data_IF_496281961875
#
_entry.id   IF_496281961875
#
_cell.length_a   1.000
_cell.length_b   1.000
_cell.length_c   1.000
_cell.angle_alpha   90.00
_cell.angle_beta   90.00
_cell.angle_gamma   90.00
#
_symmetry.space_group_name_H-M   'P 1'
#
loop_
_entity.id
_entity.type
_entity.pdbx_description
1 polymer ?
#
# COMPACT_ATOMS: atom_id res chain seq x y z
N UNK A 1 -28.04 1.61 -12.89
CA UNK A 1 -27.80 0.49 -13.95
C UNK A 1 -28.74 0.00 -15.39
N UNK A 2 -28.09 0.34 -16.12
CA UNK A 2 -29.23 -0.13 -17.17
C UNK A 2 -28.89 -1.42 -17.69
N UNK A 3 -30.34 -2.26 -17.71
CA UNK A 3 -30.05 -3.59 -17.94
C UNK A 3 -29.83 -3.94 -19.22
N UNK A 4 -29.14 -4.86 -19.42
CA UNK A 4 -28.50 -5.88 -20.10
C UNK A 4 -27.24 -4.84 -21.18
N UNK A 5 -26.53 -4.29 -20.37
CA UNK A 5 -25.54 -3.64 -20.27
C UNK A 5 -23.92 -4.06 -19.58
N UNK A 6 -22.75 -3.88 -20.58
CA UNK A 6 -21.16 -4.03 -19.90
C UNK A 6 -21.34 -2.74 -19.10
N UNK A 7 -20.28 -3.38 -18.18
CA UNK A 7 -19.99 -2.47 -16.93
C UNK A 7 -18.51 -2.11 -16.57
N UNK A 8 -17.75 -1.50 -16.84
CA UNK A 8 -16.47 -1.61 -16.48
C UNK A 8 -15.79 -1.02 -15.79
N UNK A 9 -15.91 -1.40 -14.18
CA UNK A 9 -14.96 -0.27 -12.78
C UNK A 9 -14.55 -0.99 -11.81
N UNK A 10 -14.10 -0.68 -11.24
CA UNK A 10 -13.75 -0.86 -9.50
C UNK A 10 -15.35 -1.19 -8.71
N UNK A 11 -15.80 -2.63 -8.91
CA UNK A 11 -16.70 -2.62 -8.29
C UNK A 11 -16.51 -3.15 -6.60
N UNK A 12 -15.38 -3.37 -6.08
CA UNK A 12 -15.18 -3.81 -4.50
C UNK A 12 -16.44 -4.73 -4.61
N UNK A 13 -16.40 -5.77 -5.12
CA UNK A 13 -17.46 -6.86 -4.51
C UNK A 13 -16.77 -8.30 -4.72
N UNK A 14 -15.41 -8.23 -5.54
CA UNK A 14 -14.91 -9.59 -4.84
C UNK A 14 -14.19 -10.14 -3.99
N UNK A 15 -14.47 -9.73 -2.89
CA UNK A 15 -14.10 -10.03 -1.28
C UNK A 15 -14.69 -9.70 -0.43
N UNK A 16 -16.03 -9.48 -1.25
CA UNK A 16 -17.75 -9.61 -0.10
C UNK A 16 -17.74 -8.32 0.80
N UNK A 17 -17.42 -7.29 0.33
CA UNK A 17 -17.67 -6.13 0.66
C UNK A 17 -19.05 -5.73 1.17
N UNK A 18 -19.64 -5.74 2.31
CA UNK A 18 -20.56 -5.45 2.65
C UNK A 18 -21.39 -4.37 2.02
N UNK A 19 -20.68 -3.10 1.43
CA UNK A 19 -21.62 -2.06 1.39
C UNK A 19 -22.08 -2.27 -0.05
N UNK A 20 -21.24 -2.68 -1.00
CA UNK A 20 -21.56 -3.33 -2.52
C UNK A 20 -22.16 -4.82 -2.77
N UNK A 21 -23.14 -5.38 -2.05
CA UNK A 21 -23.73 -6.42 -2.08
C UNK A 21 -25.06 -6.41 -2.65
N UNK A 22 -25.36 -5.25 -2.41
CA UNK A 22 -26.64 -4.49 -3.60
C UNK A 22 -26.69 -4.47 -4.72
N UNK A 23 -25.15 -3.83 -4.85
CA UNK A 23 -24.08 -3.50 -6.58
C UNK A 23 -24.38 -4.82 -6.91
N UNK A 24 -23.73 -5.75 -6.50
CA UNK A 24 -23.14 -7.15 -7.16
C UNK A 24 -25.02 -7.77 -7.33
N UNK A 25 -25.96 -7.77 -6.34
CA UNK A 25 -27.20 -8.03 -6.74
C UNK A 25 -27.84 -7.59 -7.70
N UNK A 26 -28.33 -5.73 -7.78
CA UNK A 26 -28.83 -5.42 -8.93
C UNK A 26 -27.77 -5.70 -10.33
N UNK A 27 -26.56 -6.07 -10.36
CA UNK A 27 -25.78 -6.20 -11.40
C UNK A 27 -26.59 -7.78 -11.93
N UNK A 28 -26.65 -8.84 -11.35
CA UNK A 28 -27.02 -9.83 -11.78
C UNK A 28 -28.75 -10.18 -12.37
N UNK A 29 -29.23 -9.09 -11.37
CA UNK A 29 -30.67 -9.05 -11.55
C UNK A 29 -31.05 -8.35 -12.99
N UNK A 30 -30.36 -7.62 -13.44
CA UNK A 30 -30.42 -6.44 -14.73
C UNK A 30 -29.01 -7.12 -15.70
N UNK A 31 -28.90 -8.31 -15.29
CA UNK A 31 -28.00 -9.32 -16.30
C UNK A 31 -27.04 -8.33 -17.06
N UNK A 32 -26.34 -7.90 -16.22
CA UNK A 32 -25.09 -6.67 -16.29
C UNK A 32 -23.95 -7.66 -16.59
N UNK A 33 -22.87 -7.24 -17.74
CA UNK A 33 -21.53 -7.95 -18.03
C UNK A 33 -20.90 -7.42 -17.55
N UNK A 34 -20.87 -7.61 -16.03
CA UNK A 34 -19.55 -6.71 -15.43
C UNK A 34 -17.93 -7.47 -15.28
N UNK A 35 -17.14 -6.19 -15.94
CA UNK A 35 -15.44 -5.91 -15.38
C UNK A 35 -15.00 -5.70 -14.76
N UNK A 36 -14.42 -6.22 -14.02
CA UNK A 36 -13.50 -5.29 -12.84
C UNK A 36 -12.44 -5.02 -12.86
N UNK A 37 -11.68 -3.92 -12.66
CA UNK A 37 -10.61 -3.11 -13.18
C UNK A 37 -9.62 -4.20 -11.88
N UNK A 38 -10.02 -4.22 -10.96
CA UNK A 38 -9.07 -5.19 -9.90
C UNK A 38 -8.65 -6.68 -10.47
N UNK A 39 -9.43 -6.90 -11.37
CA UNK A 39 -9.53 -8.18 -11.59
C UNK A 39 -8.92 -8.58 -12.93
N UNK A 40 -8.39 -7.24 -13.67
CA UNK A 40 -7.48 -7.12 -15.07
C UNK A 40 -6.16 -7.87 -14.28
N UNK A 41 -5.87 -8.58 -15.07
CA UNK A 41 -4.30 -9.56 -14.74
C UNK A 41 -3.43 -10.26 -15.93
N UNK A 42 -2.39 -10.07 -15.70
CA UNK A 42 -1.88 -11.13 -16.99
C UNK A 42 -2.09 -13.04 -16.85
N UNK A 43 -1.33 -13.41 -17.54
CA UNK A 43 -1.63 -15.05 -17.28
C UNK A 43 -0.42 -15.60 -16.10
N UNK A 44 -0.37 -15.07 -15.21
CA UNK A 44 0.65 -15.12 -14.16
C UNK A 44 -0.02 -14.51 -13.25
N UNK A 45 -1.69 -14.06 -13.22
CA UNK A 45 -2.20 -13.48 -12.39
C UNK A 45 -1.47 -12.13 -11.61
N UNK A 46 -0.70 -11.71 -12.64
CA UNK A 46 -0.12 -10.49 -12.00
C UNK A 46 -1.13 -9.39 -12.27
N UNK A 47 -1.39 -8.29 -11.68
CA UNK A 47 -2.22 -6.77 -11.75
C UNK A 47 -1.64 -5.98 -12.87
N UNK A 48 -2.33 -6.13 -13.72
CA UNK A 48 -1.56 -4.66 -15.05
C UNK A 48 -1.71 -3.52 -14.57
N UNK A 49 -3.41 -2.94 -14.02
CA UNK A 49 -3.51 -1.89 -14.34
C UNK A 49 -3.74 -1.37 -12.56
N UNK A 50 -3.75 -0.67 -12.02
CA UNK A 50 -4.11 -0.01 -10.36
C UNK A 50 -3.10 1.27 -10.07
N UNK A 51 -3.38 2.15 -8.90
CA UNK A 51 -3.16 3.01 -8.75
C UNK A 51 -1.83 3.27 -7.34
N UNK A 52 -1.14 2.26 -7.68
CA UNK A 52 0.07 1.69 -6.18
C UNK A 52 1.21 2.44 -6.61
N UNK A 53 1.79 3.12 -7.83
CA UNK A 53 2.66 3.53 -7.79
C UNK A 53 2.31 5.13 -7.05
N UNK A 54 0.93 5.91 -7.36
CA UNK A 54 0.70 7.29 -7.11
C UNK A 54 0.30 6.99 -5.73
N UNK A 55 -0.06 6.20 -4.90
CA UNK A 55 -0.24 5.79 -3.51
C UNK A 55 1.12 5.31 -2.90
N UNK A 56 1.89 5.27 -3.37
CA UNK A 56 3.64 5.22 -3.02
C UNK A 56 3.97 6.77 -3.05
N UNK A 57 3.67 7.28 -4.20
CA UNK A 57 3.69 8.73 -4.08
C UNK A 57 3.62 9.59 -3.52
N UNK A 58 2.57 9.20 -3.02
CA UNK A 58 2.09 10.45 -1.97
C UNK A 58 1.75 9.76 -0.66
N UNK A 59 2.13 8.26 -0.33
CA UNK A 59 2.15 8.07 0.57
C UNK A 59 3.50 8.48 1.83
N UNK A 60 4.74 8.02 0.53
CA UNK A 60 5.76 8.67 0.69
C UNK A 60 5.77 10.11 1.37
N UNK A 61 5.29 10.78 0.38
CA UNK A 61 5.20 12.84 0.78
C UNK A 61 4.79 12.81 1.75
N UNK A 62 3.21 12.36 2.33
CA UNK A 62 2.41 12.18 3.43
C UNK A 62 3.58 12.04 4.70
N UNK A 63 4.47 11.02 4.91
CA UNK A 63 4.88 10.04 5.70
C UNK A 63 6.60 11.31 6.16
N UNK A 64 6.93 11.98 5.20
CA UNK A 64 8.10 13.21 5.67
C UNK A 64 7.20 14.23 6.19
N UNK A 65 5.94 14.74 5.47
CA UNK A 65 5.01 15.71 5.98
C UNK A 65 4.52 15.44 7.34
N UNK A 66 4.47 14.38 7.51
CA UNK A 66 3.98 13.68 9.16
C UNK A 66 5.26 13.64 10.29
N UNK A 67 6.95 13.35 9.54
CA UNK A 67 8.05 13.62 10.19
C UNK A 67 8.04 15.09 10.63
N UNK A 68 7.86 16.08 9.38
CA UNK A 68 8.17 17.80 9.84
C UNK A 68 7.13 18.22 11.04
N UNK A 69 6.01 17.61 11.08
CA UNK A 69 5.21 18.13 11.79
C UNK A 69 5.05 17.40 12.92
N UNK A 70 5.27 16.41 13.26
CA UNK A 70 5.93 16.02 14.81
C UNK A 70 7.08 16.35 15.05
N UNK A 71 8.01 16.84 14.83
CA UNK A 71 9.35 17.56 15.51
C UNK A 71 9.43 19.11 15.29
N UNK A 72 8.00 19.64 14.41
CA UNK A 72 8.23 20.93 14.27
C UNK A 72 9.58 21.71 13.60
N UNK A 73 9.59 20.75 12.80
CA UNK A 73 11.31 21.25 11.66
C UNK A 73 10.75 21.88 10.60
N UNK A 74 9.89 21.33 10.05
CA UNK A 74 9.42 21.78 8.56
C UNK A 74 7.70 21.79 8.44
N UNK A 75 6.86 22.65 7.36
CA UNK A 75 6.02 22.44 7.22
C UNK A 75 6.22 22.24 5.72
N UNK A 76 5.69 20.88 5.35
CA UNK A 76 4.65 21.05 3.89
C UNK A 76 3.73 20.55 3.84
N UNK A 77 3.29 21.55 2.90
CA UNK A 77 1.76 21.70 2.02
C UNK A 77 1.30 20.69 1.75
N UNK A 78 -0.12 20.46 2.31
CA UNK A 78 -0.81 19.02 1.76
C UNK A 78 -0.64 18.59 0.26
N UNK A 79 -0.85 17.72 0.38
CA UNK A 79 -0.61 17.01 -1.41
C UNK A 79 -1.66 17.44 -2.05
N UNK A 80 -2.97 17.08 -1.69
CA UNK A 80 -3.97 17.64 -2.28
C UNK A 80 -4.19 18.89 -3.15
N UNK A 81 -2.82 19.94 -2.37
CA UNK A 81 -3.18 21.38 -3.01
C UNK A 81 -2.00 21.70 -4.02
N UNK A 82 -1.04 20.42 -4.34
CA UNK A 82 -0.28 20.45 -5.37
C UNK A 82 -0.73 19.21 -6.60
N UNK A 83 -0.21 20.02 -7.55
CA UNK A 83 -1.07 19.74 -9.44
C UNK A 83 -0.30 18.33 -9.61
N UNK A 84 1.21 18.20 -9.25
CA UNK A 84 1.31 16.81 -9.89
C UNK A 84 2.48 16.74 -9.01
N UNK A 85 3.25 15.15 -9.33
CA UNK A 85 4.29 15.18 -8.71
C UNK A 85 5.65 15.98 -9.03
N UNK A 86 6.07 16.29 -9.54
CA UNK A 86 7.13 17.34 -9.79
C UNK A 86 6.94 18.71 -8.81
N UNK A 87 5.58 19.07 -8.80
CA UNK A 87 5.76 19.99 -7.45
C UNK A 87 6.11 19.56 -6.08
N UNK A 88 5.65 17.80 -5.72
CA UNK A 88 6.04 17.31 -4.50
C UNK A 88 7.62 17.46 -4.51
N UNK A 89 8.21 17.03 -5.06
CA UNK A 89 9.77 17.20 -5.43
C UNK A 89 9.81 18.01 -5.33
N UNK A 90 9.57 18.87 -5.42
CA UNK A 90 9.82 20.21 -5.53
C UNK A 90 10.20 20.84 -3.88
N UNK A 91 8.71 20.86 -3.05
CA UNK A 91 8.72 20.99 -1.74
C UNK A 91 9.73 20.39 -1.39
N UNK A 92 9.88 18.63 -1.18
CA UNK A 92 10.53 17.58 -0.09
C UNK A 92 12.43 18.49 -1.20
N UNK A 93 12.83 18.92 -1.78
CA UNK A 93 14.34 19.40 -1.86
C UNK A 93 14.30 20.38 -1.40
N UNK A 94 13.18 21.25 -0.87
CA UNK A 94 13.56 22.56 0.06
C UNK A 94 13.91 22.20 1.37
N UNK A 95 13.39 21.36 2.07
CA UNK A 95 13.65 21.01 3.33
C UNK A 95 15.07 20.57 3.63
N UNK A 96 15.53 20.88 5.16
CA UNK A 96 16.67 20.27 5.55
C UNK A 96 16.04 18.65 6.54
N UNK A 97 16.46 17.36 6.29
CA UNK A 97 15.99 16.55 7.24
C UNK A 97 17.82 16.57 8.34
N UNK A 98 16.95 16.07 9.39
CA UNK A 98 18.45 15.62 10.58
C UNK A 98 18.74 14.08 9.37
N UNK A 99 19.84 13.63 10.44
CA UNK A 99 20.13 12.41 9.95
C UNK A 99 19.75 11.13 10.47
N UNK A 100 18.62 11.35 10.02
CA UNK A 100 17.23 10.12 9.96
C UNK A 100 17.49 9.26 8.61
N UNK A 101 17.16 8.09 9.56
CA UNK A 101 17.17 6.53 9.12
C UNK A 101 16.32 6.43 8.77
N UNK A 102 15.55 6.01 7.47
CA UNK A 102 13.93 5.76 6.65
C UNK A 102 14.16 4.43 6.26
N UNK A 103 13.34 3.21 7.13
CA UNK A 103 13.28 1.74 6.23
C UNK A 103 12.20 2.04 4.88
N UNK A 104 12.26 1.48 4.02
CA UNK A 104 10.98 1.45 3.19
C UNK A 104 10.47 0.19 2.70
N UNK A 105 9.35 -0.64 3.12
CA UNK A 105 9.36 -2.26 2.60
C UNK A 105 8.91 -1.76 1.38
N UNK A 106 8.61 -3.19 0.71
CA UNK A 106 8.32 -3.31 -0.90
C UNK A 106 9.12 -2.87 -1.77
N UNK A 107 9.20 -3.86 -2.86
CA UNK A 107 9.84 -3.64 -4.18
C UNK A 107 8.67 -3.76 -5.53
N UNK A 108 7.35 -3.54 -4.67
CA UNK A 108 6.34 -3.77 -6.04
C UNK A 108 5.80 -2.08 -6.38
N UNK A 109 4.56 -1.54 -7.13
CA UNK A 109 4.16 -0.52 -7.69
C UNK A 109 4.55 0.66 -6.06
N UNK A 110 4.07 0.59 -5.15
CA UNK A 110 3.26 1.35 -4.35
C UNK A 110 5.22 1.56 -3.43
N UNK A 111 6.07 0.60 -3.17
CA UNK A 111 7.89 0.64 -2.82
C UNK A 111 8.19 1.60 -3.46
N UNK A 112 8.38 1.46 -5.07
CA UNK A 112 8.79 2.00 -6.08
C UNK A 112 8.14 3.73 -6.29
N UNK A 113 7.03 4.01 -6.35
CA UNK A 113 6.37 4.93 -5.84
C UNK A 113 7.06 5.88 -4.81
N UNK A 114 7.08 5.23 -3.59
CA UNK A 114 7.72 5.70 -2.49
C UNK A 114 9.18 6.14 -3.06
N UNK A 115 9.86 5.10 -3.43
CA UNK A 115 11.70 5.48 -3.48
C UNK A 115 11.35 6.23 -4.54
N UNK A 116 10.50 6.79 -5.76
CA UNK A 116 10.43 8.04 -6.19
C UNK A 116 10.37 9.35 -5.81
N UNK A 117 10.00 9.59 -4.38
CA UNK A 117 10.14 10.88 -4.07
C UNK A 117 11.47 11.04 -2.72
N UNK A 118 11.67 9.41 -2.17
CA UNK A 118 12.95 9.46 -1.39
C UNK A 118 14.34 9.84 -2.29
N UNK A 119 14.11 9.50 -3.30
CA UNK A 119 15.16 9.76 -4.77
C UNK A 119 15.15 11.23 -5.13
N UNK A 120 14.23 12.14 -5.73
CA UNK A 120 13.42 13.06 -5.85
C UNK A 120 13.97 14.16 -4.59
N UNK A 121 14.13 13.69 -3.50
CA UNK A 121 14.48 14.57 -2.58
C UNK A 121 16.00 14.74 -2.26
N UNK A 122 16.66 13.76 -2.82
CA UNK A 122 17.59 13.42 -3.06
C UNK A 122 18.51 13.04 -1.73
N UNK A 123 17.97 11.75 -1.39
CA UNK A 123 18.18 11.01 -0.13
C UNK A 123 19.27 9.56 -0.43
N UNK A 124 20.10 9.70 0.45
CA UNK A 124 21.03 8.91 -0.43
C UNK A 124 19.82 7.45 0.01
N UNK A 125 19.93 5.81 -0.95
CA UNK A 125 19.88 4.74 -0.59
C UNK A 125 20.88 4.04 -0.45
N UNK A 126 20.92 3.30 0.86
CA UNK A 126 22.20 2.11 1.27
C UNK A 126 21.59 0.81 1.12
N UNK A 127 22.43 -0.25 1.11
CA UNK A 127 22.23 -1.48 1.41
C UNK A 127 21.74 -1.90 2.78
N UNK A 128 20.61 -2.99 2.98
CA UNK A 128 19.96 -3.44 4.48
C UNK A 128 21.33 -3.49 5.60
N UNK A 129 22.29 -4.07 5.32
CA UNK A 129 23.43 -4.45 6.42
C UNK A 129 24.00 -2.97 6.12
N UNK A 130 24.46 -2.39 5.64
CA UNK A 130 24.89 -1.20 5.55
C UNK A 130 24.16 -0.39 6.94
N UNK A 131 22.22 0.03 6.40
CA UNK A 131 21.44 0.35 7.24
C UNK A 131 21.55 0.40 8.21
N UNK A 132 21.88 -1.14 8.79
CA UNK A 132 22.05 -1.86 10.36
C UNK A 132 23.12 -1.34 11.42
N UNK A 133 24.11 -1.39 10.20
CA UNK A 133 25.59 -1.49 10.95
C UNK A 133 26.33 -0.22 10.78
N UNK A 134 25.89 0.75 9.82
CA UNK A 134 26.53 2.04 10.16
C UNK A 134 26.01 3.59 10.36
N UNK A 135 26.65 4.25 11.27
CA UNK A 135 26.10 5.35 11.52
C UNK A 135 26.37 6.55 10.43
N UNK A 136 25.58 7.77 10.12
CA UNK A 136 25.43 8.56 9.16
C UNK A 136 25.17 9.89 9.27
N UNK A 137 26.27 10.83 8.54
CA UNK A 137 25.97 12.33 9.10
C UNK A 137 25.55 12.81 8.15
N UNK A 138 24.37 12.02 7.74
CA UNK A 138 23.18 12.46 6.67
C UNK A 138 22.12 11.83 6.50
N UNK A 139 20.73 12.19 6.02
CA UNK A 139 20.01 11.36 5.96
C UNK A 139 20.07 10.26 4.90
N UNK A 140 19.53 9.41 5.51
CA UNK A 140 19.79 7.89 4.77
C UNK A 140 18.32 7.09 4.16
N UNK A 141 17.99 5.89 3.60
CA UNK A 141 17.28 5.53 3.61
C UNK A 141 17.63 4.04 3.38
N UNK A 142 16.55 2.91 3.20
CA UNK A 142 17.14 1.57 2.92
C UNK A 142 16.05 0.92 1.96
N UNK A 143 15.73 0.12 1.25
CA UNK A 143 14.52 -0.22 0.79
C UNK A 143 14.90 -1.98 0.95
N UNK A 144 14.06 -2.22 1.63
CA UNK A 144 13.57 -4.32 2.10
C UNK A 144 12.76 -4.84 1.04
N UNK A 145 12.96 -5.88 1.09
CA UNK A 145 11.96 -6.93 0.52
C UNK A 145 11.75 -8.07 1.87
N UNK A 146 10.50 -9.15 1.11
CA UNK A 146 10.20 -9.74 2.02
C UNK A 146 10.82 -10.66 3.00
N UNK A 147 12.24 -11.04 2.53
CA UNK A 147 13.18 -11.69 3.36
C UNK A 147 14.17 -11.39 4.02
N UNK A 148 14.08 -9.88 3.27
CA UNK A 148 15.22 -8.86 4.29
C UNK A 148 14.39 -8.45 5.95
N UNK A 149 13.24 -8.76 6.35
CA UNK A 149 12.32 -8.62 7.39
C UNK A 149 11.66 -9.78 8.12
N UNK A 150 12.03 -11.27 6.75
CA UNK A 150 11.47 -12.35 7.59
C UNK A 150 12.69 -13.18 7.48
N UNK A 151 12.51 -14.55 8.45
CA UNK A 151 13.48 -15.51 8.57
C UNK A 151 12.36 -17.03 8.73
N UNK A 152 12.73 -18.01 8.41
CA UNK A 152 12.25 -19.13 8.27
C UNK A 152 12.71 -19.49 9.70
N UNK A 153 11.83 -20.37 10.68
CA UNK A 153 12.02 -20.82 12.20
C UNK A 153 13.14 -22.27 12.23
N UNK A 154 13.31 -22.66 10.82
CA UNK A 154 14.54 -23.74 10.88
C UNK A 154 15.87 -22.94 10.54
N UNK A 155 15.52 -22.08 9.86
CA UNK A 155 17.33 -21.31 9.63
C UNK A 155 17.41 -21.43 8.30
N UNK A 156 16.66 -22.12 7.49
CA UNK A 156 17.18 -22.56 6.33
C UNK A 156 17.04 -20.65 5.39
N UNK A 157 18.13 -20.49 4.15
CA UNK A 157 17.68 -19.80 3.67
C UNK A 157 16.95 -20.14 2.31
N UNK A 158 15.98 -19.31 2.16
CA UNK A 158 14.87 -20.03 0.72
C UNK A 158 14.67 -18.90 0.05
N UNK A 159 13.94 -18.83 -0.72
CA UNK A 159 13.79 -17.66 -2.02
C UNK A 159 11.95 -17.15 -1.83
N UNK A 160 11.73 -16.03 -1.87
CA UNK A 160 10.66 -15.63 -2.09
C UNK A 160 9.43 -16.36 -2.35
N UNK A 161 9.68 -17.50 -3.35
CA UNK A 161 8.42 -18.31 -3.78
C UNK A 161 8.28 -19.54 -2.84
N UNK A 162 8.94 -19.69 -1.67
CA UNK A 162 8.98 -20.76 -0.22
C UNK A 162 8.27 -19.92 0.51
N UNK A 163 8.60 -17.97 0.75
CA UNK A 163 7.56 -17.73 1.91
C UNK A 163 6.18 -17.36 0.77
N UNK A 164 5.83 -17.44 -0.51
CA UNK A 164 4.38 -16.98 -0.80
C UNK A 164 3.88 -18.68 -0.59
N UNK A 165 4.36 -19.44 -0.76
CA UNK A 165 3.44 -20.85 -0.28
C UNK A 165 3.72 -21.23 0.75
N UNK A 166 4.20 -21.01 1.77
CA UNK A 166 4.77 -21.31 3.09
C UNK A 166 5.20 -20.13 4.46
N UNK A 167 4.19 -19.08 4.20
CA UNK A 167 4.04 -17.96 5.20
C UNK A 167 4.26 -18.33 6.77
N UNK A 168 3.52 -19.24 7.01
CA UNK A 168 3.52 -19.67 8.08
C UNK A 168 5.22 -20.72 9.06
N UNK A 169 5.74 -20.75 8.14
CA UNK A 169 7.25 -21.26 8.67
C UNK A 169 8.03 -20.24 8.71
N UNK A 170 7.78 -19.21 8.39
CA UNK A 170 8.33 -18.06 9.20
C UNK A 170 7.89 -16.79 9.91
N UNK A 171 9.11 -16.04 10.71
CA UNK A 171 8.48 -15.42 11.96
C UNK A 171 9.40 -14.00 11.39
N UNK A 172 8.70 -13.00 11.84
CA UNK A 172 9.15 -11.40 11.49
C UNK A 172 10.44 -11.47 12.26
N UNK A 173 11.52 -10.55 11.22
CA UNK A 173 12.66 -10.76 11.32
C UNK A 173 13.17 -8.62 11.71
N UNK A 174 11.92 -8.04 11.65
CA UNK A 174 11.95 -6.75 11.18
C UNK A 174 12.29 -5.93 12.51
N UNK A 175 12.92 -6.30 13.87
CA UNK A 175 13.03 -5.97 14.75
C UNK A 175 14.29 -4.80 15.16
N UNK A 176 15.06 -5.56 14.12
CA UNK A 176 16.70 -5.50 13.57
C UNK A 176 16.62 -3.34 13.54
N UNK A 177 15.08 -3.55 12.47
CA UNK A 177 15.23 -2.48 11.68
C UNK A 177 14.39 -1.37 12.98
N UNK A 178 13.82 -1.52 13.72
CA UNK A 178 12.91 -0.60 14.73
C UNK A 178 14.51 0.08 15.50
N UNK A 179 15.05 -0.61 15.90
CA UNK A 179 16.65 -0.19 17.01
C UNK A 179 17.30 0.92 16.22
N UNK A 180 17.40 0.85 14.67
CA UNK A 180 18.09 2.26 14.24
C UNK A 180 17.40 3.06 13.05
N UNK A 181 15.86 2.68 12.76
CA UNK A 181 15.07 3.54 11.62
C UNK A 181 14.19 4.59 12.90
N UNK A 182 14.36 5.72 12.07
CA UNK A 182 13.35 6.77 13.17
C UNK A 182 11.95 6.71 12.26
N UNK A 183 11.80 6.72 10.64
CA UNK A 183 10.58 6.46 10.03
C UNK A 183 10.49 5.15 9.26
N UNK A 184 9.30 4.48 9.32
CA UNK A 184 9.07 3.85 8.76
C UNK A 184 7.95 3.73 7.69
N UNK A 185 8.11 3.84 6.37
CA UNK A 185 7.27 3.89 5.01
C UNK A 185 6.92 2.43 4.53
N UNK A 186 6.06 1.91 4.89
CA UNK A 186 4.81 0.35 4.67
C UNK A 186 4.37 0.66 3.25
N UNK A 187 5.04 0.08 2.30
CA UNK A 187 4.88 0.04 1.00
C UNK A 187 4.63 -1.55 0.23
N UNK A 188 4.64 -2.53 1.40
CA UNK A 188 4.90 -3.86 1.25
C UNK A 188 3.88 -4.50 0.78
N UNK A 189 3.37 -5.71 0.44
CA UNK A 189 2.09 -6.49 0.05
C UNK A 189 2.04 -7.13 1.55
N UNK A 190 0.88 -7.38 1.89
CA UNK A 190 0.70 -8.86 2.83
C UNK A 190 -0.26 -9.67 2.81
N UNK A 191 0.39 -10.77 2.38
CA UNK A 191 -0.49 -11.57 2.70
C UNK A 191 -1.12 -12.58 3.76
N UNK A 192 -2.08 -13.48 3.30
CA UNK A 192 -2.72 -14.10 4.55
C UNK A 192 -1.49 -15.23 5.16
N UNK A 193 -2.19 -15.02 6.45
CA UNK A 193 -1.56 -16.02 7.50
C UNK A 193 0.56 -15.39 7.18
N UNK A 194 0.92 -14.44 6.68
CA UNK A 194 2.36 -13.93 7.25
C UNK A 194 2.73 -13.20 8.33
N UNK A 195 3.28 -13.81 8.84
CA UNK A 195 3.88 -12.77 10.09
C UNK A 195 4.02 -11.00 10.23
N UNK A 196 3.29 -10.60 11.47
CA UNK A 196 2.94 -9.14 11.13
C UNK A 196 4.68 -8.46 11.32
N UNK A 197 4.96 -7.71 10.66
CA UNK A 197 6.26 -6.64 10.17
C UNK A 197 6.62 -5.70 11.53
N UNK A 198 5.73 -4.86 11.81
CA UNK A 198 5.77 -4.11 13.20
C UNK A 198 4.88 -4.31 14.13
N UNK A 199 5.19 -4.91 15.01
CA UNK A 199 4.47 -5.21 16.08
C UNK A 199 4.07 -4.31 17.09
N UNK A 200 3.20 -4.77 18.35
CA UNK A 200 2.98 -3.72 19.26
C UNK A 200 4.35 -3.60 20.32
N UNK A 201 4.42 -5.35 20.47
CA UNK A 201 5.50 -5.76 21.29
C UNK A 201 7.20 -4.78 21.23
N UNK A 202 7.19 -5.20 19.80
CA UNK A 202 8.31 -4.01 18.85
C UNK A 202 8.04 -2.64 19.25
N UNK A 203 7.09 -2.20 19.70
CA UNK A 203 6.94 -0.58 19.53
C UNK A 203 7.17 -0.23 21.10
N UNK A 204 6.88 -0.90 21.92
CA UNK A 204 7.02 -1.17 23.18
C UNK A 204 8.18 -1.21 24.08
N UNK A 205 9.32 -1.43 22.98
CA UNK A 205 10.96 -1.53 23.70
C UNK A 205 11.27 -0.51 23.55
N UNK A 206 12.04 -0.33 24.61
CA UNK A 206 12.89 1.09 25.37
C UNK A 206 13.98 0.99 23.87
N UNK A 207 14.54 0.35 22.74
CA UNK A 207 15.62 0.66 22.27
C UNK A 207 14.91 0.77 20.67
N UNK A 208 13.60 0.80 20.59
CA UNK A 208 12.65 1.02 19.43
C UNK A 208 12.68 2.46 18.76
N UNK A 209 13.37 2.94 18.06
CA UNK A 209 13.82 4.25 17.51
C UNK A 209 12.17 5.44 16.76
N UNK A 210 11.42 4.17 15.79
CA UNK A 210 10.54 4.50 15.09
C UNK A 210 9.54 5.07 15.56
N UNK A 211 9.31 6.18 15.27
CA UNK A 211 8.54 7.57 15.90
C UNK A 211 7.35 7.80 14.93
N UNK A 212 7.50 7.27 13.87
CA UNK A 212 6.95 7.83 12.05
C UNK A 212 6.13 6.77 11.39
N UNK A 213 5.32 6.55 11.11
CA UNK A 213 4.69 5.45 10.46
C UNK A 213 3.94 5.82 9.05
N UNK A 214 4.37 5.59 7.86
CA UNK A 214 3.51 5.88 6.88
C UNK A 214 3.29 4.68 6.28
N UNK A 215 2.34 4.33 6.77
CA UNK A 215 1.27 3.13 6.31
C UNK A 215 0.57 3.52 4.37
N UNK A 216 1.03 2.50 3.80
CA UNK A 216 0.46 3.20 2.48
C UNK A 216 -0.44 1.97 2.08
N UNK A 217 -0.48 1.07 2.84
CA UNK A 217 -1.19 -0.27 2.69
C UNK A 217 -2.38 -0.55 3.32
N UNK A 218 -2.48 0.69 4.37
CA UNK A 218 -3.70 0.58 5.52
C UNK A 218 -4.81 -0.22 5.35
N UNK A 219 -3.99 -1.28 5.63
CA UNK A 219 -4.70 -2.67 6.31
C UNK A 219 -4.65 -2.62 7.81
N UNK A 220 -5.89 -2.14 8.61
CA UNK A 220 -6.28 -2.02 9.71
C UNK A 220 -5.86 -2.84 10.16
N UNK A 221 -5.33 -3.16 11.42
CA UNK A 221 -5.14 -4.37 12.77
C UNK A 221 -4.51 -5.58 11.55
N UNK A 222 -3.68 -4.86 10.66
CA UNK A 222 -3.01 -5.48 9.71
C UNK A 222 -1.65 -5.50 10.36
N UNK A 223 -0.74 -6.13 9.51
CA UNK A 223 0.90 -6.24 9.67
C UNK A 223 1.80 -5.09 10.37
N UNK A 224 1.29 -3.82 10.35
CA UNK A 224 1.66 -2.92 11.45
C UNK A 224 0.50 -2.14 12.42
N UNK A 225 1.31 -2.77 13.88
CA UNK A 225 0.15 -2.93 14.64
C UNK A 225 -0.22 -1.41 14.70
N UNK A 226 0.42 -0.68 15.16
CA UNK A 226 0.23 1.09 14.70
C UNK A 226 -1.33 1.59 14.21
N UNK A 227 -0.98 1.04 12.69
CA UNK A 227 -2.40 1.00 11.99
C UNK A 227 -3.99 0.46 12.47
N UNK A 228 -4.45 1.57 13.38
CA UNK A 228 -5.54 0.89 14.25
C UNK A 228 -6.82 1.58 13.47
N UNK A 229 -7.01 2.26 12.51
CA UNK A 229 -7.52 2.80 11.46
C UNK A 229 -6.84 3.60 10.36
N UNK A 230 -7.94 3.63 9.45
CA UNK A 230 -7.85 4.28 8.31
C UNK A 230 -7.71 5.87 8.42
N UNK A 231 -6.99 6.60 8.41
CA UNK A 231 -6.89 8.17 8.35
C UNK A 231 -7.70 8.74 6.98
N UNK A 232 -7.55 9.77 7.53
CA UNK A 232 -8.25 11.01 5.48
C UNK A 232 -7.47 11.68 4.82
N UNK A 233 -7.89 12.16 3.83
CA UNK A 233 -7.04 13.40 3.69
C UNK A 233 -7.17 14.74 3.65
N UNK A 234 -8.47 15.29 4.72
CA UNK A 234 -8.52 15.91 5.57
C UNK A 234 -7.53 15.98 6.67
N UNK A 235 -7.96 14.70 7.44
CA UNK A 235 -7.13 14.38 8.81
C UNK A 235 -5.91 13.28 8.39
N UNK A 236 -5.06 13.39 7.93
CA UNK A 236 -4.22 12.35 7.28
C UNK A 236 -3.62 11.77 8.26
N UNK A 237 -2.71 12.06 9.71
CA UNK A 237 -2.05 11.56 10.65
C UNK A 237 -3.04 11.87 12.03
N UNK A 238 -2.25 10.83 12.45
CA UNK A 238 -2.88 10.84 14.06
C UNK A 238 -1.99 10.22 15.09
N UNK A 239 -1.38 10.11 16.53
CA UNK A 239 -1.05 9.60 17.08
C UNK A 239 -1.32 8.26 17.75
N UNK A 240 -0.20 7.34 17.40
CA UNK A 240 -0.55 6.10 18.10
C UNK A 240 -0.08 5.75 19.71
N UNK A 241 -0.57 5.18 20.87
CA UNK A 241 0.17 4.94 21.99
C UNK A 241 0.34 3.48 22.61
N UNK A 242 1.67 3.08 22.19
CA UNK A 242 1.83 1.37 22.36
C UNK A 242 1.38 1.10 23.81
N UNK A 243 1.78 1.73 24.53
CA UNK A 243 1.39 1.54 26.35
C UNK A 243 -0.10 0.93 25.85
N UNK A 244 -1.12 1.54 25.54
CA UNK A 244 -2.20 1.61 26.09
C UNK A 244 -3.09 0.89 24.76
N UNK A 245 -2.40 1.06 23.49
CA UNK A 245 -2.94 0.46 22.14
C UNK A 245 -4.10 1.38 21.51
N UNK A 246 -4.29 2.60 22.00
CA UNK A 246 -5.07 3.83 21.54
C UNK A 246 -4.43 4.77 20.60
N UNK A 247 -5.78 5.69 20.08
CA UNK A 247 -5.27 6.75 19.70
C UNK A 247 -5.16 8.01 20.83
N UNK A 248 -4.07 8.90 20.32
CA UNK A 248 -3.63 10.25 21.15
C UNK A 248 -3.72 10.90 19.95
N UNK A 249 -3.50 12.53 20.92
CA UNK A 249 -3.23 13.32 19.74
C UNK A 249 -1.41 13.03 19.22
N UNK A 250 -1.15 13.38 17.56
CA UNK A 250 -0.19 12.96 17.05
C UNK A 250 1.39 13.98 18.19
N UNK A 251 0.87 14.96 18.77
CA UNK A 251 1.67 15.60 19.55
C UNK A 251 2.00 15.35 20.24
N UNK A 252 1.34 14.19 21.04
CA UNK A 252 1.83 13.50 22.63
C UNK A 252 3.09 13.21 22.44
N UNK A 253 3.82 13.30 23.51
CA UNK A 253 5.17 13.14 23.62
C UNK A 253 5.31 11.24 23.37
N UNK A 254 5.09 10.66 23.71
CA UNK A 254 4.96 9.15 23.45
C UNK A 254 4.31 8.64 22.68
N UNK A 255 3.43 9.77 21.87
CA UNK A 255 3.21 8.93 20.12
C UNK A 255 3.70 8.72 19.01
N UNK A 256 3.66 7.18 18.36
CA UNK A 256 3.72 6.90 17.61
C UNK A 256 2.97 7.58 16.32
N UNK A 257 3.98 8.63 15.70
CA UNK A 257 2.66 9.58 14.47
C UNK A 257 2.52 8.24 12.85
N UNK A 258 1.33 8.13 13.22
CA UNK A 258 1.08 7.53 11.88
C UNK A 258 0.09 7.67 10.98
N UNK A 259 0.63 8.13 9.69
CA UNK A 259 -0.12 8.27 8.31
C UNK A 259 -0.56 7.18 7.67
N UNK A 260 -2.03 6.83 7.26
CA UNK A 260 -2.70 5.31 6.93
C UNK A 260 -3.96 6.05 6.13
N UNK A 261 -3.47 6.76 4.91
CA UNK A 261 -4.81 7.11 4.23
C UNK A 261 -4.99 5.86 3.34
N UNK A 262 -6.34 5.83 2.97
CA UNK A 262 -7.00 5.19 2.09
C UNK A 262 -7.15 4.89 0.92
N UNK A 263 -6.73 5.99 0.10
CA UNK A 263 -7.32 6.45 -0.92
C UNK A 263 -5.92 7.80 -1.57
N UNK A 264 -4.95 7.38 -1.01
CA UNK A 264 -3.86 8.18 -1.25
C UNK A 264 -3.70 9.22 -2.66
N UNK A 265 -3.64 8.17 -4.09
CA UNK A 265 -4.09 8.57 -5.14
C UNK A 265 -4.88 9.57 -5.69
N UNK A 266 -6.02 9.97 -4.98
CA UNK A 266 -6.93 10.43 -4.65
C UNK A 266 -6.47 12.41 -4.99
N UNK A 267 -5.31 12.28 -4.31
CA UNK A 267 -4.09 13.79 -3.57
C UNK A 267 -3.74 13.69 -4.72
N UNK A 268 -3.43 13.09 -6.06
CA UNK A 268 -2.51 13.43 -7.27
C UNK A 268 -3.88 12.82 -8.36
N UNK A 269 -4.70 13.05 -8.52
CA UNK A 269 -5.72 13.17 -9.33
C UNK A 269 -5.48 13.04 -10.58
N UNK A 270 -4.60 14.12 -11.24
CA UNK A 270 -4.38 13.97 -12.41
C UNK A 270 -3.76 13.21 -13.06
N UNK A 271 -2.44 12.97 -12.29
CA UNK A 271 -1.12 12.22 -12.70
C UNK A 271 -2.25 10.83 -12.38
N UNK A 272 -2.49 10.91 -11.19
CA UNK A 272 -3.04 8.82 -11.27
C UNK A 272 -4.12 8.26 -12.33
N UNK A 273 -5.22 9.09 -12.88
CA UNK A 273 -5.80 9.14 -13.72
C UNK A 273 -5.08 9.42 -15.36
N UNK A 274 -4.46 10.10 -15.87
CA UNK A 274 -2.98 9.87 -16.63
C UNK A 274 -2.49 8.60 -16.97
N UNK A 275 -1.58 7.99 -15.86
CA UNK A 275 -1.33 6.80 -15.66
C UNK A 275 -1.69 5.70 -15.55
N UNK A 276 -2.98 5.74 -14.98
CA UNK A 276 -4.55 4.65 -15.26
C UNK A 276 -4.41 4.51 -16.81
N UNK A 277 -4.92 5.56 -17.67
CA UNK A 277 -5.07 6.14 -18.70
C UNK A 277 -4.17 5.06 -20.01
N UNK A 278 -2.66 5.57 -19.39
CA UNK A 278 -1.78 5.25 -20.26
C UNK A 278 -1.69 3.87 -20.05
N UNK A 279 -1.84 2.97 -18.66
CA UNK A 279 -2.09 1.44 -18.53
C UNK A 279 -3.08 0.53 -18.95
N UNK A 280 -4.28 1.39 -19.19
CA UNK A 280 -5.42 0.50 -19.63
C UNK A 280 -5.40 0.56 -21.33
N UNK A 281 -4.65 1.83 -21.84
CA UNK A 281 -4.78 2.04 -23.17
C UNK A 281 -3.59 0.71 -23.83
N UNK A 282 -2.53 0.46 -22.99
CA UNK A 282 -0.88 -0.29 -23.93
C UNK A 282 -1.99 -2.00 -23.33
N UNK A 283 -2.29 -2.00 -22.09
CA UNK A 283 -2.94 -3.06 -21.55
C UNK A 283 -4.31 -3.89 -21.46
N UNK A 284 -5.21 -3.24 -21.88
CA UNK A 284 -6.24 -3.35 -22.13
C UNK A 284 -6.93 -3.79 -23.57
N UNK A 285 -7.18 -2.66 -23.62
CA UNK A 285 -7.89 -1.66 -24.69
C UNK A 285 -7.40 -2.64 -26.15
N UNK A 286 -5.90 -3.43 -26.26
CA UNK A 286 -6.04 -4.18 -27.22
C UNK A 286 -6.98 -5.36 -27.25
N UNK A 287 -7.20 -6.15 -26.31
CA UNK A 287 -7.86 -7.12 -25.80
C UNK A 287 -9.12 -7.32 -26.36
N UNK A 288 -9.66 -5.80 -26.83
CA UNK A 288 -11.13 -5.47 -27.28
C UNK A 288 -11.20 -6.43 -28.80
N UNK A 289 -9.60 -5.90 -29.28
CA UNK A 289 -10.11 -5.97 -30.82
C UNK A 289 -9.70 -7.01 -31.61
N UNK A 290 -8.42 -7.69 -30.64
CA UNK A 290 -7.17 -9.18 -30.84
C UNK A 290 -8.34 -10.40 -30.10
N UNK A 291 -9.43 -10.60 -30.15
CA UNK A 291 -10.82 -11.45 -29.96
C UNK A 291 -10.02 -11.89 -28.39
N UNK A 292 -9.38 -10.93 -27.21
CA UNK A 292 -8.81 -10.82 -25.96
C UNK A 292 -7.74 -12.27 -26.40
N UNK A 293 -6.68 -12.25 -27.01
CA UNK A 293 -5.69 -13.46 -27.44
C UNK A 293 -4.84 -13.59 -26.22
N UNK A 294 -4.90 -13.21 -25.08
CA UNK A 294 -3.93 -13.00 -23.97
C UNK A 294 -5.07 -13.45 -22.74
N UNK A 295 -6.29 -13.30 -22.89
CA UNK A 295 -7.43 -13.65 -21.81
C UNK A 295 -7.80 -12.84 -20.73
N UNK A 296 -7.24 -11.36 -21.10
CA UNK A 296 -7.76 -10.65 -20.46
C UNK A 296 -8.84 -9.83 -20.21
N UNK A 297 -9.88 -9.77 -20.92
CA UNK A 297 -11.34 -9.73 -20.65
C UNK A 297 -11.86 -10.59 -19.87
N UNK A 298 -11.41 -11.89 -20.33
CA UNK A 298 -12.34 -13.46 -19.93
C UNK A 298 -12.21 -13.62 -18.67
N UNK A 299 -11.04 -13.53 -17.82
CA UNK A 299 -10.17 -13.16 -16.59
C UNK A 299 -10.91 -11.84 -15.66
N UNK A 300 -11.27 -10.53 -16.24
CA UNK A 300 -11.77 -9.55 -15.95
C UNK A 300 -13.37 -9.25 -15.70
N UNK A 301 -13.90 -10.59 -16.91
CA UNK A 301 -15.18 -10.69 -16.24
C UNK A 301 -16.08 -11.41 -15.36
N UNK A 302 -17.18 -10.55 -14.23
CA UNK A 302 -17.29 -11.47 -13.06
C UNK A 302 -18.54 -11.95 -13.57
N UNK A 303 -19.20 -11.27 -14.07
CA UNK A 303 -21.02 -11.79 -14.69
C UNK A 303 -21.30 -11.87 -15.92
N UNK A 304 -22.12 -12.62 -16.24
CA UNK A 304 -22.43 -13.19 -17.66
C UNK A 304 -24.17 -13.93 -17.58
N UNK A 305 -24.68 -13.58 -18.11
CA UNK A 305 -26.24 -14.03 -18.46
C UNK A 305 -26.84 -14.28 -17.19
N UNK A 306 -26.69 -13.31 -16.42
CA UNK A 306 -27.55 -13.56 -15.08
C UNK A 306 -26.41 -14.09 -14.17
N UNK A 307 -25.93 -14.12 -14.12
CA UNK A 307 -24.44 -15.19 -13.33
C UNK A 307 -23.26 -14.75 -13.16
N UNK A 308 -22.73 -15.61 -12.07
CA UNK A 308 -21.07 -15.29 -12.01
C UNK A 308 -20.81 -16.61 -12.69
N UNK A 309 -19.58 -15.75 -13.04
CA UNK A 309 -18.64 -16.78 -14.39
C UNK A 309 -18.17 -17.69 -12.94
N UNK A 310 -17.31 -19.24 -13.50
CA UNK A 310 -16.63 -20.05 -12.82
C UNK A 310 -16.06 -19.24 -11.55
N UNK A 311 -14.78 -18.23 -12.07
CA UNK A 311 -13.75 -17.99 -11.24
C UNK A 311 -14.37 -17.38 -10.02
N UNK A 312 -15.47 -16.78 -10.54
CA UNK A 312 -16.68 -16.29 -8.87
C UNK A 312 -17.25 -16.57 -8.58
N UNK A 313 -17.57 -17.97 -8.57
CA UNK A 313 -18.75 -18.67 -8.21
C UNK A 313 -18.79 -18.84 -6.61
N UNK A 314 -17.33 -18.62 -5.77
CA UNK A 314 -17.42 -18.30 -4.64
C UNK A 314 -18.54 -17.00 -3.75
N UNK A 315 -18.76 -15.86 -4.61
CA UNK A 315 -19.65 -15.26 -4.21
C UNK A 315 -20.95 -15.52 -4.06
N UNK A 316 -21.43 -17.05 -4.63
CA UNK A 316 -22.50 -17.00 -4.91
C UNK A 316 -23.45 -16.67 -3.26
N UNK A 317 -22.70 -17.68 -2.22
CA UNK A 317 -23.77 -17.62 -1.11
C UNK A 317 -24.00 -16.10 -0.94
N UNK A 318 -22.83 -15.53 -0.96
CA UNK A 318 -23.00 -14.08 -0.36
C UNK A 318 -23.76 -13.49 -0.77
N UNK A 319 -24.35 -13.53 -2.39
CA UNK A 319 -25.22 -13.18 -3.02
C UNK A 319 -26.08 -13.68 -2.41
N UNK A 320 -26.57 -15.05 -2.34
CA UNK A 320 -27.73 -15.00 -1.79
C UNK A 320 -28.20 -15.06 -0.17
N UNK A 321 -27.51 -14.58 0.35
CA UNK A 321 -27.68 -14.05 2.02
C UNK A 321 -27.40 -15.82 2.95
N UNK A 322 -26.71 -16.36 2.36
CA UNK A 322 -26.40 -17.49 2.87
C UNK A 322 -25.33 -17.31 4.01
#
# INVERSE_FOLDING_TARGET
LIRNKKYFFFSHTIKKQPYNKKLLKAILEKNIELYDHETIVDAQNRRLIGFGRYAGIVGAYNGIRAFGLKYELFNLVKAETLQNKDELIIRLKRIVLPNIKIVLTGKGKVGMGAKEMLDGMKMTQVSPTDFLNKIYSQPVYTQIDVLDYNKRTDNLQLDNGDFYVNPTQYISDFEKYTKVADVFIAGHFYGNDAPFILTREMLLKADCKIKVVADISCDTNGPVACTIKASTIADPIFGYLPATNSEVPYTHPGAVVVMSVDNLPCELPKDASEGFGEMFMKYVIPAFFNDDKDGILARAQITKDGKLKPRFAYLQDYVDGK
#
